data_IF_567616260816
#
_entry.id   IF_567616260816
#
_cell.length_a   1.000
_cell.length_b   1.000
_cell.length_c   1.000
_cell.angle_alpha   90.00
_cell.angle_beta   90.00
_cell.angle_gamma   90.00
#
_symmetry.space_group_name_H-M   'P 1'
#
loop_
_entity.id
_entity.type
_entity.pdbx_description
1 polymer ?
#
# COMPACT_ATOMS: atom_id res chain seq x y z
N UNK A 1 -14.01 -2.02 -0.96
CA UNK A 1 -13.03 -2.36 -0.35
C UNK A 1 -13.06 -3.23 1.30
N UNK A 2 -13.23 -4.50 1.33
CA UNK A 2 -12.45 -5.10 2.11
C UNK A 2 -11.55 -5.24 2.47
N UNK A 3 -10.95 -4.81 4.09
CA UNK A 3 -9.94 -5.14 4.59
C UNK A 3 -10.00 -6.04 5.80
N UNK A 4 -8.97 -7.05 6.07
CA UNK A 4 -9.03 -8.04 7.43
C UNK A 4 -7.62 -7.72 7.81
N UNK A 5 -7.90 -7.18 9.02
CA UNK A 5 -6.37 -6.83 9.83
C UNK A 5 -6.35 -8.45 10.65
N UNK A 6 -5.43 -8.62 11.00
CA UNK A 6 -4.79 -10.29 11.85
C UNK A 6 -3.57 -9.09 12.89
N UNK A 7 -3.87 -9.27 13.79
CA UNK A 7 -2.56 -9.24 14.62
C UNK A 7 -1.91 -10.92 15.53
N UNK A 8 -1.01 -10.74 14.95
CA UNK A 8 0.14 -11.84 15.27
C UNK A 8 1.27 -12.14 16.80
N UNK A 9 0.95 -10.93 17.45
CA UNK A 9 1.47 -10.52 18.31
C UNK A 9 1.62 -11.64 19.67
N UNK A 10 0.41 -12.40 19.75
CA UNK A 10 0.24 -13.55 20.14
C UNK A 10 1.23 -14.96 20.10
N UNK A 11 1.51 -15.38 18.60
CA UNK A 11 2.59 -16.19 18.15
C UNK A 11 3.58 -15.39 17.26
N UNK A 12 4.08 -14.24 17.17
CA UNK A 12 5.63 -13.79 16.73
C UNK A 12 4.82 -12.54 16.86
N UNK A 13 6.30 -11.35 16.80
CA UNK A 13 6.57 -10.30 16.52
C UNK A 13 6.83 -10.38 14.58
N UNK A 14 5.99 -9.68 13.89
CA UNK A 14 6.55 -9.94 12.29
C UNK A 14 7.31 -8.54 12.36
N UNK A 15 8.75 -8.59 12.31
CA UNK A 15 10.37 -8.07 11.68
C UNK A 15 9.99 -7.51 10.30
N UNK A 16 10.66 -6.42 9.55
CA UNK A 16 10.51 -5.72 8.71
C UNK A 16 11.00 -6.98 7.57
N UNK A 17 12.10 -7.66 7.39
CA UNK A 17 12.42 -8.86 6.38
C UNK A 17 11.35 -10.06 6.55
N UNK A 18 11.03 -10.17 7.56
CA UNK A 18 9.89 -11.32 7.86
C UNK A 18 8.56 -10.39 6.79
N UNK A 19 7.96 -9.11 6.88
CA UNK A 19 6.83 -8.75 6.36
C UNK A 19 7.18 -8.53 4.99
N UNK A 20 8.68 -8.45 4.61
CA UNK A 20 9.01 -7.63 2.66
C UNK A 20 9.08 -9.26 2.71
N UNK A 21 9.46 -10.58 3.28
CA UNK A 21 9.38 -11.76 2.43
C UNK A 21 7.91 -12.37 2.05
N UNK A 22 7.10 -12.04 3.42
CA UNK A 22 5.82 -12.36 3.41
C UNK A 22 5.16 -11.53 2.03
N UNK A 23 5.12 -10.42 1.58
CA UNK A 23 4.79 -10.12 0.46
C UNK A 23 5.31 -10.35 -0.76
N UNK A 24 6.61 -10.56 -1.09
CA UNK A 24 7.74 -11.36 -1.79
C UNK A 24 7.02 -13.08 -2.04
N UNK A 25 6.52 -13.52 -0.98
CA UNK A 25 6.07 -15.18 -1.45
C UNK A 25 4.60 -15.14 -2.06
N UNK A 26 3.72 -14.23 -1.65
CA UNK A 26 2.35 -14.02 -2.44
C UNK A 26 2.24 -12.71 -3.00
N UNK A 27 2.73 -12.26 -4.01
CA UNK A 27 2.68 -11.25 -5.05
C UNK A 27 1.14 -10.60 -5.34
N UNK A 28 0.40 -11.71 -5.44
CA UNK A 28 -1.16 -11.53 -5.83
C UNK A 28 -1.53 -10.79 -4.89
N UNK A 29 -1.29 -10.77 -3.01
CA UNK A 29 -2.01 -10.15 -1.74
C UNK A 29 -1.10 -9.08 -1.91
N UNK A 30 -2.19 -8.07 -1.64
CA UNK A 30 -1.69 -6.31 -1.35
C UNK A 30 -1.76 -6.41 -0.12
N UNK A 31 -0.60 -6.87 0.96
CA UNK A 31 -0.37 -6.65 2.41
C UNK A 31 0.04 -5.02 2.78
N UNK A 32 -0.96 -4.89 3.57
CA UNK A 32 0.22 -3.58 5.00
C UNK A 32 0.80 -4.03 6.23
N UNK A 33 1.28 -3.34 6.95
CA UNK A 33 1.31 -3.40 8.07
C UNK A 33 1.19 -2.21 8.78
N UNK A 34 0.16 -1.77 9.64
CA UNK A 34 0.15 -0.97 10.81
C UNK A 34 0.90 -0.68 12.18
N UNK A 35 0.95 0.48 12.68
CA UNK A 35 2.00 1.07 13.45
C UNK A 35 2.22 0.16 14.79
N UNK A 36 1.45 -0.73 15.12
CA UNK A 36 1.06 -1.56 15.59
C UNK A 36 1.72 -2.90 15.72
N UNK A 37 2.17 -3.43 14.40
CA UNK A 37 2.80 -4.03 13.55
C UNK A 37 1.89 -5.03 13.05
N UNK A 38 0.60 -5.21 13.45
CA UNK A 38 -0.87 -5.79 12.55
C UNK A 38 -0.62 -5.63 10.95
N UNK A 39 -1.12 -7.32 10.58
CA UNK A 39 -0.88 -7.30 9.41
C UNK A 39 -2.72 -6.82 8.65
N UNK A 40 -2.34 -5.85 7.57
CA UNK A 40 -4.10 -5.47 6.82
C UNK A 40 -3.83 -6.69 5.98
N UNK A 41 -4.69 -7.33 5.15
CA UNK A 41 -4.84 -8.03 3.82
C UNK A 41 -6.02 -7.01 3.07
N UNK A 42 -5.44 -6.65 2.19
CA UNK A 42 -6.49 -5.81 1.58
C UNK A 42 -7.23 -6.60 0.16
N UNK A 43 -8.70 -6.42 0.15
CA UNK A 43 -9.41 -7.43 -0.80
C UNK A 43 -8.73 -6.68 -2.18
N UNK A 44 -8.86 -7.33 -3.68
CA UNK A 44 -8.72 -7.22 -4.80
C UNK A 44 -9.32 -5.30 -4.92
N UNK A 45 -8.79 -4.36 -5.84
CA UNK A 45 -10.00 -3.40 -6.15
C UNK A 45 -10.68 -3.66 -7.24
N UNK A 46 -12.08 -3.82 -6.79
CA UNK A 46 -13.06 -4.05 -8.22
C UNK A 46 -13.01 -2.66 -9.24
N UNK A 47 -13.97 -3.12 -10.10
CA UNK A 47 -13.63 -2.54 -11.29
C UNK A 47 -14.14 -0.87 -11.46
N UNK A 48 -15.04 -0.70 -10.58
CA UNK A 48 -15.35 0.88 -10.45
C UNK A 48 -14.40 1.96 -9.88
N UNK A 49 -13.93 1.20 -8.61
CA UNK A 49 -12.96 1.49 -7.63
C UNK A 49 -11.70 2.30 -8.52
N UNK A 50 -11.55 0.94 -9.36
CA UNK A 50 -10.00 0.68 -9.90
C UNK A 50 -9.84 2.26 -11.15
N UNK A 51 -11.69 2.39 -11.93
CA UNK A 51 -11.50 3.32 -12.94
C UNK A 51 -11.66 4.79 -12.08
N UNK A 52 -11.94 4.88 -10.81
CA UNK A 52 -12.25 6.03 -10.08
C UNK A 52 -10.49 6.06 -9.14
N UNK A 53 -9.37 5.05 -8.83
CA UNK A 53 -8.22 5.20 -9.07
C UNK A 53 -7.04 5.54 -10.29
N UNK A 54 -8.03 5.17 -11.35
CA UNK A 54 -6.74 5.30 -12.88
C UNK A 54 -6.94 7.00 -12.97
N UNK A 55 -8.05 7.40 -13.01
CA UNK A 55 -8.09 8.84 -13.53
C UNK A 55 -7.40 9.75 -12.04
N UNK A 56 -7.86 9.24 -11.27
CA UNK A 56 -6.98 10.42 -9.91
C UNK A 56 -5.38 10.22 -10.00
N UNK A 57 -4.77 9.27 -10.66
CA UNK A 57 -3.53 8.63 -10.74
C UNK A 57 -3.46 9.50 -12.17
N UNK A 58 -4.11 9.21 -13.22
CA UNK A 58 -3.61 10.36 -14.56
C UNK A 58 -3.41 11.84 -14.25
N UNK A 59 -4.43 11.72 -13.29
CA UNK A 59 -4.08 14.03 -12.88
C UNK A 59 -3.44 14.26 -12.15
N UNK A 60 -3.09 13.38 -11.19
CA UNK A 60 -2.03 13.63 -10.16
C UNK A 60 -0.27 13.61 -11.68
N UNK A 61 -0.69 12.29 -12.38
CA UNK A 61 1.27 12.51 -13.16
C UNK A 61 0.77 13.59 -14.36
N UNK A 62 -0.19 13.94 -14.83
CA UNK A 62 -0.52 15.01 -15.61
C UNK A 62 -0.16 16.28 -14.69
N UNK A 63 -0.16 16.50 -13.73
CA UNK A 63 0.20 17.95 -12.39
C UNK A 63 1.65 17.94 -13.15
N UNK A 64 2.06 16.58 -12.04
CA UNK A 64 3.69 16.51 -12.04
C UNK A 64 4.55 16.86 -12.89
N UNK A 65 4.06 15.94 -13.91
CA UNK A 65 4.46 16.35 -15.22
C UNK A 65 4.72 17.45 -16.10
N UNK A 66 3.76 18.29 -15.03
CA UNK A 66 3.71 19.87 -15.49
C UNK A 66 4.58 20.81 -14.07
N UNK A 67 4.59 20.46 -13.35
CA UNK A 67 4.96 21.22 -12.46
C UNK A 67 6.65 20.92 -11.86
N UNK A 68 6.98 19.40 -12.24
CA UNK A 68 8.27 18.94 -12.04
C UNK A 68 8.83 18.97 -10.63
N UNK A 69 7.80 18.86 -9.43
CA UNK A 69 7.88 18.84 -8.24
C UNK A 69 8.13 17.79 -7.31
N UNK A 70 7.93 16.69 -8.27
CA UNK A 70 7.98 15.35 -7.11
C UNK A 70 7.85 14.07 -8.24
N UNK A 71 7.74 13.07 -8.02
CA UNK A 71 7.64 11.35 -8.20
C UNK A 71 5.74 11.06 -7.99
N UNK A 72 5.41 10.33 -9.16
CA UNK A 72 4.15 9.84 -8.31
C UNK A 72 4.21 8.24 -8.70
N UNK A 73 3.14 7.75 -7.74
CA UNK A 73 3.19 6.44 -7.50
C UNK A 73 2.15 5.53 -7.39
N UNK A 74 1.73 4.56 -7.89
CA UNK A 74 0.57 3.80 -8.13
C UNK A 74 -0.10 3.33 -6.97
N UNK A 75 -1.57 2.47 -6.97
CA UNK A 75 -2.03 1.84 -5.91
C UNK A 75 -1.15 0.61 -5.30
N UNK A 76 0.08 0.24 -6.14
CA UNK A 76 0.74 -0.97 -5.72
C UNK A 76 2.02 -0.82 -5.20
N UNK A 77 2.26 0.56 -4.95
CA UNK A 77 3.67 1.00 -4.16
C UNK A 77 3.60 0.76 -2.71
N UNK A 78 4.29 -0.33 -2.35
CA UNK A 78 4.30 0.31 -0.41
C UNK A 78 5.40 0.84 0.11
N UNK A 79 4.78 1.83 1.04
CA UNK A 79 6.05 3.14 1.42
C UNK A 79 6.11 2.35 3.25
N UNK A 80 7.10 2.45 3.40
CA UNK A 80 7.38 2.38 5.30
C UNK A 80 7.43 3.79 5.89
N UNK A 81 6.46 4.15 6.79
CA UNK A 81 6.06 5.45 7.02
C UNK A 81 7.15 5.43 8.52
N UNK A 82 7.38 6.90 8.81
CA UNK A 82 8.26 6.71 9.82
C UNK A 82 7.89 6.41 11.29
N UNK A 83 6.23 6.66 11.33
CA UNK A 83 5.83 5.70 12.41
C UNK A 83 6.02 3.54 12.24
N UNK A 84 7.06 3.33 11.52
CA UNK A 84 6.75 2.28 11.49
C UNK A 84 6.13 0.98 10.49
N UNK A 85 4.64 2.21 10.40
CA UNK A 85 4.25 1.53 9.29
C UNK A 85 4.22 1.29 7.90
N UNK A 86 3.93 -0.03 7.29
CA UNK A 86 3.91 -0.37 5.66
C UNK A 86 2.17 0.19 4.86
N UNK A 87 2.48 1.06 4.12
CA UNK A 87 1.00 1.48 3.28
C UNK A 87 1.57 1.67 1.90
N UNK A 88 0.16 0.98 1.43
CA UNK A 88 0.13 0.53 -0.15
C UNK A 88 -1.36 2.06 -0.75
N UNK A 89 -1.19 3.61 -0.40
CA UNK A 89 -2.58 4.38 -0.59
C UNK A 89 -2.41 4.25 -2.36
N UNK A 90 -4.10 4.43 -2.75
CA UNK A 90 -4.16 4.10 -4.02
C UNK A 90 -3.64 5.10 -5.15
N UNK A 91 -2.79 6.55 -4.38
CA UNK A 91 -2.33 7.07 -5.43
C UNK A 91 -1.08 7.94 -3.97
N UNK A 92 0.60 8.13 -4.36
CA UNK A 92 1.28 8.84 -3.73
C UNK A 92 1.98 9.46 -4.54
N UNK A 93 2.28 10.86 -4.13
CA UNK A 93 3.34 11.65 -4.42
C UNK A 93 4.33 11.58 -3.68
N UNK A 94 5.94 12.19 -4.04
CA UNK A 94 7.15 12.12 -2.77
C UNK A 94 7.82 13.46 -3.87
#
# INVERSE_FOLDING_TARGET
MLAVTINFNAIAQITDDQFYQLCRQNPDVKFERNARGEITVMSPTGGETGNYNSEINADFVIWNRRTKLGVCFDSSTCFRLPNGANRSPDVSWI
#
